data_IF_721263555211
#
_entry.id   IF_721263555211
#
_cell.length_a   1.000
_cell.length_b   1.000
_cell.length_c   1.000
_cell.angle_alpha   90.00
_cell.angle_beta   90.00
_cell.angle_gamma   90.00
#
_symmetry.space_group_name_H-M   'P 1'
#
loop_
_entity.id
_entity.type
_entity.pdbx_description
1 polymer ?
#
# COMPACT_ATOMS: atom_id res chain seq x y z
N UNK A 1 -20.40 -19.51 -10.16
CA UNK A 1 -21.04 -18.34 -10.48
C UNK A 1 -20.26 -17.20 -11.33
N UNK A 2 -19.34 -18.13 -12.29
CA UNK A 2 -18.43 -17.17 -12.69
C UNK A 2 -18.43 -17.37 -14.32
N UNK A 3 -19.35 -17.72 -15.08
CA UNK A 3 -19.15 -17.66 -16.24
C UNK A 3 -19.59 -15.99 -17.20
N UNK A 4 -19.30 -15.31 -16.89
CA UNK A 4 -19.39 -13.64 -17.38
C UNK A 4 -17.98 -13.11 -17.17
N UNK A 5 -16.82 -13.87 -17.00
CA UNK A 5 -15.43 -13.16 -17.73
C UNK A 5 -15.27 -12.97 -19.23
N UNK A 6 -16.53 -13.11 -19.90
CA UNK A 6 -16.27 -13.36 -21.44
C UNK A 6 -17.60 -12.01 -22.03
N UNK A 7 -18.09 -10.95 -21.34
CA UNK A 7 -19.25 -10.15 -21.59
C UNK A 7 -18.78 -9.06 -22.40
N UNK A 8 -19.19 -9.38 -23.73
CA UNK A 8 -19.21 -8.08 -24.80
C UNK A 8 -20.44 -6.97 -24.46
N UNK A 9 -20.32 -6.81 -22.95
CA UNK A 9 -21.28 -5.98 -22.46
C UNK A 9 -20.31 -5.01 -22.42
N UNK A 10 -21.25 -3.33 -22.25
CA UNK A 10 -20.58 -1.93 -22.01
C UNK A 10 -21.04 -1.71 -20.68
N UNK A 11 -19.95 -0.97 -19.97
CA UNK A 11 -20.29 -0.53 -18.56
C UNK A 11 -20.24 0.92 -18.36
N UNK A 12 -20.72 1.34 -17.65
CA UNK A 12 -20.14 2.97 -17.33
C UNK A 12 -20.36 3.09 -15.64
N UNK A 13 -20.00 3.88 -15.41
CA UNK A 13 -19.99 4.70 -13.55
C UNK A 13 -19.14 5.60 -13.68
N UNK A 14 -19.75 6.45 -12.28
CA UNK A 14 -18.85 7.82 -12.48
C UNK A 14 -17.57 7.47 -12.16
N UNK A 15 -16.63 8.68 -12.75
CA UNK A 15 -14.98 8.65 -12.35
C UNK A 15 -14.55 9.31 -11.60
N UNK A 16 -15.52 10.30 -11.11
CA UNK A 16 -15.06 11.20 -9.97
C UNK A 16 -15.37 11.03 -8.80
N UNK A 17 -15.13 11.30 -7.67
CA UNK A 17 -15.50 11.04 -6.25
C UNK A 17 -17.41 11.45 -6.18
N UNK A 18 -17.76 10.96 -5.64
CA UNK A 18 -19.07 11.16 -4.98
C UNK A 18 -20.12 12.11 -4.54
N UNK A 19 -20.87 13.10 -4.91
CA UNK A 19 -21.51 14.24 -4.39
C UNK A 19 -21.05 15.29 -5.67
N UNK A 20 -21.43 16.56 -4.91
CA UNK A 20 -21.61 18.02 -5.82
C UNK A 20 -20.01 18.21 -5.66
N UNK A 21 -19.63 18.44 -7.25
CA UNK A 21 -18.36 19.22 -7.67
C UNK A 21 -18.44 20.44 -8.74
N UNK A 22 -17.35 20.64 -9.25
CA UNK A 22 -17.66 21.54 -10.50
C UNK A 22 -17.88 20.96 -11.63
N UNK A 23 -17.04 19.75 -11.64
CA UNK A 23 -17.02 18.81 -13.10
C UNK A 23 -17.32 17.25 -12.61
N UNK A 24 -18.06 16.64 -13.27
CA UNK A 24 -18.42 15.13 -12.96
C UNK A 24 -17.65 14.32 -14.11
N UNK A 25 -17.10 13.06 -13.99
CA UNK A 25 -16.79 12.60 -15.27
C UNK A 25 -17.40 11.43 -15.05
N UNK A 26 -18.02 10.67 -16.35
CA UNK A 26 -18.71 9.60 -16.76
C UNK A 26 -17.99 8.86 -17.35
N UNK A 27 -17.56 7.55 -17.11
CA UNK A 27 -16.71 6.44 -17.51
C UNK A 27 -17.50 5.70 -18.09
N UNK A 28 -17.63 5.22 -19.74
CA UNK A 28 -18.03 4.03 -20.81
C UNK A 28 -17.01 3.24 -21.07
N UNK A 29 -17.16 1.95 -20.76
CA UNK A 29 -16.46 0.55 -21.55
C UNK A 29 -16.79 -0.15 -21.96
N UNK A 30 -16.10 -0.58 -23.63
CA UNK A 30 -16.87 -1.67 -24.18
C UNK A 30 -17.45 -1.42 -25.66
N UNK A 31 -17.83 -2.55 -26.49
CA UNK A 31 -18.12 -2.09 -27.51
C UNK A 31 -19.14 -1.48 -28.29
N UNK A 32 -19.86 -1.15 -27.15
CA UNK A 32 -21.26 0.04 -27.41
C UNK A 32 -20.64 0.93 -27.09
N UNK A 33 -19.48 1.99 -26.75
CA UNK A 33 -19.18 2.92 -26.23
C UNK A 33 -19.53 3.95 -26.47
N UNK A 34 -19.01 3.87 -27.76
CA UNK A 34 -19.05 4.75 -29.26
C UNK A 34 -20.61 5.36 -29.49
N UNK A 35 -21.27 4.21 -29.84
CA UNK A 35 -22.57 4.14 -30.64
C UNK A 35 -23.14 5.25 -29.52
N UNK A 36 -23.43 4.26 -28.46
CA UNK A 36 -24.60 4.89 -27.37
C UNK A 36 -23.66 6.22 -26.98
N UNK A 37 -23.14 6.91 -26.97
CA UNK A 37 -22.70 8.14 -26.96
C UNK A 37 -23.49 8.94 -28.22
N UNK A 38 -22.84 8.78 -28.66
CA UNK A 38 -23.05 9.27 -30.61
C UNK A 38 -24.48 9.56 -30.75
N UNK A 39 -25.71 8.76 -29.82
CA UNK A 39 -26.72 8.45 -29.98
C UNK A 39 -27.36 10.04 -29.25
N UNK A 40 -26.27 10.15 -27.91
CA UNK A 40 -26.91 11.34 -26.85
C UNK A 40 -26.22 12.29 -27.01
N UNK A 41 -25.28 12.66 -27.81
CA UNK A 41 -24.11 14.00 -28.01
C UNK A 41 -24.79 14.50 -29.13
N UNK A 42 -24.67 15.80 -29.14
CA UNK A 42 -24.78 16.85 -30.17
C UNK A 42 -23.92 17.50 -30.09
N UNK A 43 -22.92 17.81 -31.50
CA UNK A 43 -21.33 18.72 -31.68
C UNK A 43 -22.24 19.92 -32.68
N UNK A 44 -22.37 21.17 -32.42
CA UNK A 44 -22.27 22.03 -33.53
C UNK A 44 -23.19 22.00 -33.52
N UNK A 45 -24.72 21.77 -32.75
CA UNK A 45 -26.04 21.77 -33.19
C UNK A 45 -26.37 20.41 -33.98
N UNK A 46 -25.24 19.92 -34.03
CA UNK A 46 -25.55 18.22 -35.00
C UNK A 46 -25.27 16.98 -34.15
N UNK A 47 -25.91 15.80 -34.30
CA UNK A 47 -25.63 14.35 -33.85
C UNK A 47 -24.12 14.13 -34.30
N UNK A 48 -23.22 13.79 -33.20
CA UNK A 48 -22.34 12.89 -33.47
C UNK A 48 -22.29 11.67 -34.67
N UNK A 49 -21.31 11.99 -35.39
CA UNK A 49 -21.45 10.28 -36.28
C UNK A 49 -20.54 9.25 -36.13
N UNK A 50 -20.69 8.38 -35.92
CA UNK A 50 -19.73 7.28 -35.44
C UNK A 50 -18.73 7.80 -36.15
N UNK A 51 -18.82 7.86 -37.86
CA UNK A 51 -17.36 7.21 -38.59
C UNK A 51 -16.65 9.07 -38.51
N UNK A 52 -17.25 10.01 -37.87
CA UNK A 52 -16.61 11.21 -37.93
C UNK A 52 -15.80 11.20 -36.34
N UNK A 53 -15.98 10.52 -35.43
CA UNK A 53 -15.04 10.49 -34.38
C UNK A 53 -13.68 10.43 -34.40
N UNK A 54 -12.93 10.99 -34.28
CA UNK A 54 -11.38 10.83 -33.79
C UNK A 54 -11.10 10.91 -32.62
N UNK A 55 -9.94 9.68 -32.16
CA UNK A 55 -9.80 8.79 -31.25
C UNK A 55 -9.01 10.16 -30.19
N UNK A 56 -8.65 10.10 -29.02
CA UNK A 56 -7.76 11.61 -28.14
C UNK A 56 -8.65 12.72 -28.60
N UNK A 57 -9.35 13.12 -28.94
CA UNK A 57 -9.77 14.87 -29.51
C UNK A 57 -11.51 14.85 -28.80
N UNK A 58 -10.86 16.02 -27.74
CA UNK A 58 -12.06 16.18 -26.77
C UNK A 58 -12.96 17.02 -28.19
N UNK A 59 -14.76 16.87 -27.81
CA UNK A 59 -15.83 16.94 -28.50
C UNK A 59 -16.52 17.90 -27.54
N UNK A 60 -16.67 19.33 -27.64
CA UNK A 60 -17.84 19.92 -26.87
C UNK A 60 -19.18 20.17 -27.57
N UNK A 61 -20.38 19.85 -26.99
CA UNK A 61 -21.65 20.04 -27.17
C UNK A 61 -22.72 19.69 -26.44
N UNK A 62 -23.90 19.21 -26.02
CA UNK A 62 -24.94 19.03 -25.57
C UNK A 62 -25.06 17.34 -25.32
N UNK A 63 -25.70 17.06 -24.10
CA UNK A 63 -25.99 15.86 -23.96
C UNK A 63 -27.72 16.15 -24.04
N UNK A 64 -28.21 15.22 -25.00
CA UNK A 64 -29.76 15.35 -25.61
C UNK A 64 -30.64 13.83 -25.37
N UNK A 65 -31.61 13.47 -24.47
CA UNK A 65 -32.37 12.48 -24.56
C UNK A 65 -33.72 12.40 -24.57
N UNK A 66 -34.31 12.11 -25.87
CA UNK A 66 -35.68 12.42 -26.47
C UNK A 66 -36.27 14.00 -26.56
N UNK A 67 -35.32 14.72 -27.16
CA UNK A 67 -35.44 16.04 -27.07
C UNK A 67 -35.42 16.83 -25.82
N UNK A 68 -35.27 16.11 -24.53
CA UNK A 68 -34.74 16.72 -23.51
C UNK A 68 -33.21 17.29 -23.34
N UNK A 69 -32.85 18.15 -23.21
CA UNK A 69 -31.52 18.81 -22.91
C UNK A 69 -31.35 18.43 -21.68
N UNK A 70 -29.52 17.26 -21.20
CA UNK A 70 -29.56 16.89 -20.29
C UNK A 70 -28.57 17.45 -19.95
N UNK A 71 -27.55 18.25 -20.12
CA UNK A 71 -26.29 19.05 -20.18
C UNK A 71 -25.44 19.47 -20.94
N UNK A 72 -24.73 20.44 -20.60
CA UNK A 72 -23.57 21.02 -21.89
C UNK A 72 -22.00 19.85 -21.24
N UNK A 73 -21.59 19.45 -22.25
CA UNK A 73 -20.78 18.16 -22.03
C UNK A 73 -19.45 18.57 -23.26
N UNK A 74 -17.61 17.62 -22.35
CA UNK A 74 -17.31 17.59 -23.41
C UNK A 74 -16.59 15.91 -23.25
N UNK A 75 -16.82 15.32 -23.98
CA UNK A 75 -16.49 14.18 -24.30
C UNK A 75 -15.22 13.53 -25.35
N UNK A 76 -14.70 12.54 -24.71
CA UNK A 76 -13.23 12.34 -25.46
C UNK A 76 -13.48 11.04 -25.58
N UNK A 77 -13.15 10.61 -26.56
CA UNK A 77 -12.95 8.91 -27.28
C UNK A 77 -11.84 8.35 -27.24
N UNK A 78 -11.45 7.26 -26.54
CA UNK A 78 -10.37 6.24 -26.52
C UNK A 78 -11.16 4.92 -27.57
N UNK A 79 -10.23 5.22 -28.85
CA UNK A 79 -10.09 3.61 -29.41
C UNK A 79 -9.23 2.54 -28.94
N UNK A 80 -9.78 1.25 -28.87
CA UNK A 80 -8.83 -0.22 -28.63
C UNK A 80 -7.68 0.01 -29.63
N UNK A 81 -6.67 -0.94 -29.25
CA UNK A 81 -6.52 -0.72 -27.70
C UNK A 81 -5.75 0.22 -27.19
N UNK A 82 -5.97 1.37 -27.05
CA UNK A 82 -5.37 2.97 -26.56
C UNK A 82 -6.11 3.14 -25.89
N UNK A 83 -6.97 2.68 -25.05
CA UNK A 83 -7.71 3.38 -24.04
C UNK A 83 -7.32 2.41 -22.38
N UNK A 84 -7.75 3.01 -21.95
CA UNK A 84 -7.57 2.29 -20.15
C UNK A 84 -7.89 1.00 -20.07
N UNK A 85 -8.72 0.64 -20.28
CA UNK A 85 -9.17 -0.99 -20.11
C UNK A 85 -8.70 -1.82 -21.65
N UNK A 86 -8.52 -0.97 -22.55
CA UNK A 86 -7.69 -1.55 -23.85
C UNK A 86 -9.25 -2.07 -24.34
N UNK A 87 -10.01 -1.44 -24.00
CA UNK A 87 -11.88 -1.55 -24.96
C UNK A 87 -12.06 -0.56 -26.05
N UNK A 88 -12.79 -0.39 -26.68
CA UNK A 88 -13.89 0.91 -26.83
C UNK A 88 -13.95 1.89 -25.53
N UNK A 89 -13.67 3.23 -25.47
CA UNK A 89 -13.98 3.87 -24.32
C UNK A 89 -14.47 4.76 -24.34
N UNK A 90 -15.37 5.87 -23.84
CA UNK A 90 -15.84 7.25 -23.30
C UNK A 90 -15.96 7.71 -22.20
N UNK A 91 -15.22 9.21 -22.37
CA UNK A 91 -15.25 9.97 -20.92
C UNK A 91 -16.00 11.20 -21.04
N UNK A 92 -17.37 11.54 -20.31
CA UNK A 92 -18.48 11.96 -20.26
C UNK A 92 -18.06 13.51 -19.34
N UNK A 93 -17.63 14.64 -19.42
CA UNK A 93 -17.58 15.60 -18.53
C UNK A 93 -18.75 16.37 -18.48
N UNK A 94 -19.42 16.15 -17.34
CA UNK A 94 -20.79 17.43 -17.10
C UNK A 94 -20.18 17.99 -15.60
N UNK A 95 -21.41 18.86 -15.70
CA UNK A 95 -21.66 19.97 -14.54
C UNK A 95 -21.63 18.46 -13.81
N UNK A 96 -20.78 18.92 -12.21
CA UNK A 96 -20.56 18.18 -11.15
C UNK A 96 -21.83 18.24 -10.54
N UNK A 97 -23.29 18.49 -10.97
CA UNK A 97 -24.23 18.22 -10.07
C UNK A 97 -25.14 16.73 -9.66
N UNK A 98 -25.36 16.70 -8.65
CA UNK A 98 -25.84 14.98 -8.34
C UNK A 98 -26.56 14.72 -9.22
N UNK A 99 -27.92 15.51 -9.22
CA UNK A 99 -29.15 15.20 -10.31
C UNK A 99 -28.42 14.74 -11.79
N UNK A 100 -27.38 15.57 -12.53
CA UNK A 100 -27.09 15.65 -13.61
C UNK A 100 -26.40 14.26 -13.17
N UNK A 101 -25.26 13.76 -12.79
CA UNK A 101 -24.47 12.61 -12.35
C UNK A 101 -25.52 11.41 -12.39
N UNK A 102 -26.78 11.83 -11.41
CA UNK A 102 -27.60 10.02 -11.39
C UNK A 102 -28.38 10.44 -13.11
N UNK A 103 -29.01 10.87 -13.57
CA UNK A 103 -30.08 11.50 -14.78
C UNK A 103 -28.56 10.37 -16.01
N UNK A 104 -28.01 11.18 -16.11
CA UNK A 104 -26.90 10.70 -17.57
C UNK A 104 -26.44 8.93 -17.06
N UNK A 105 -26.54 8.46 -15.87
CA UNK A 105 -26.57 7.04 -15.47
C UNK A 105 -27.40 6.33 -16.08
N UNK A 106 -28.66 6.90 -15.21
CA UNK A 106 -29.74 6.18 -15.68
C UNK A 106 -29.99 6.30 -17.35
N UNK A 107 -29.81 7.23 -17.86
CA UNK A 107 -29.84 7.58 -19.48
C UNK A 107 -29.10 6.40 -20.36
N UNK A 108 -27.76 6.51 -19.50
CA UNK A 108 -26.66 5.18 -19.88
C UNK A 108 -27.25 3.79 -20.11
N UNK A 109 -27.74 3.74 -18.89
CA UNK A 109 -28.58 2.44 -18.23
C UNK A 109 -29.11 2.02 -19.73
N UNK A 110 -30.81 2.99 -19.88
CA UNK A 110 -31.80 2.68 -20.45
C UNK A 110 -31.08 2.81 -21.74
N UNK A 111 -29.91 3.16 -22.49
CA UNK A 111 -29.38 2.74 -23.78
C UNK A 111 -28.79 1.80 -23.98
N UNK A 112 -28.41 0.59 -22.76
CA UNK A 112 -27.90 -0.69 -22.83
C UNK A 112 -26.62 -0.44 -22.15
N UNK A 113 -26.04 0.30 -21.27
CA UNK A 113 -25.15 0.23 -20.43
C UNK A 113 -25.56 -0.85 -19.37
N UNK A 114 -24.74 -1.32 -18.68
CA UNK A 114 -24.45 -1.66 -17.21
C UNK A 114 -23.85 -0.76 -16.36
N UNK A 115 -23.96 -0.54 -14.94
CA UNK A 115 -23.57 -0.32 -14.27
C UNK A 115 -22.60 -1.05 -13.48
N UNK A 116 -20.66 -0.28 -13.77
CA UNK A 116 -19.79 -1.18 -13.73
C UNK A 116 -19.62 -1.53 -11.83
N UNK A 117 -19.03 -2.70 -11.79
CA UNK A 117 -19.01 -2.93 -10.64
C UNK A 117 -17.52 -2.68 -9.79
N UNK A 118 -17.14 -2.79 -8.42
CA UNK A 118 -15.83 -2.16 -7.79
C UNK A 118 -14.93 -2.60 -8.94
N UNK A 119 -13.96 -1.79 -9.09
CA UNK A 119 -12.56 -2.48 -9.89
C UNK A 119 -12.58 -2.52 -11.32
N UNK A 120 -14.09 -2.94 -11.71
CA UNK A 120 -14.23 -3.80 -12.97
C UNK A 120 -13.59 -2.79 -14.20
N UNK A 121 -13.17 -1.63 -14.38
CA UNK A 121 -12.34 -1.07 -15.48
C UNK A 121 -11.04 -1.94 -15.14
N UNK A 122 -10.22 -1.56 -14.07
CA UNK A 122 -9.18 -1.88 -13.58
C UNK A 122 -9.12 -3.85 -14.28
N UNK A 123 -9.89 -4.22 -13.72
CA UNK A 123 -9.99 -5.72 -14.01
C UNK A 123 -9.96 -6.41 -15.56
N UNK A 124 -10.78 -5.47 -16.35
CA UNK A 124 -10.83 -5.55 -17.90
C UNK A 124 -9.21 -4.82 -18.34
N UNK A 125 -8.83 -3.96 -17.70
CA UNK A 125 -7.37 -3.56 -18.14
C UNK A 125 -6.45 -4.67 -18.09
N UNK A 126 -6.40 -5.39 -17.23
CA UNK A 126 -5.44 -6.95 -16.72
C UNK A 126 -6.01 -7.80 -17.51
N UNK A 127 -7.69 -7.80 -17.78
CA UNK A 127 -7.63 -9.13 -19.16
C UNK A 127 -6.80 -8.93 -20.09
N UNK A 128 -7.32 -7.45 -20.59
CA UNK A 128 -6.66 -7.13 -21.93
C UNK A 128 -5.01 -7.11 -21.88
N UNK A 129 -4.35 -6.69 -20.83
CA UNK A 129 -3.11 -7.21 -20.86
C UNK A 129 -2.36 -5.40 -21.00
N UNK A 130 -3.53 -4.80 -20.34
CA UNK A 130 -2.65 -3.44 -20.27
C UNK A 130 -1.79 -3.19 -18.85
N UNK A 131 -2.11 -4.33 -18.07
CA UNK A 131 -0.93 -3.82 -16.35
C UNK A 131 -1.28 -5.48 -16.37
N UNK A 132 -0.07 -5.99 -15.63
CA UNK A 132 0.13 -7.14 -14.59
C UNK A 132 -1.26 -6.76 -13.30
N UNK A 133 -0.92 -7.89 -12.66
CA UNK A 133 -1.85 -8.06 -11.28
C UNK A 133 -1.11 -6.97 -10.18
N UNK A 134 0.27 -7.03 -10.35
CA UNK A 134 0.77 -5.93 -9.39
C UNK A 134 0.33 -4.34 -9.57
N UNK A 135 0.53 -4.28 -11.24
CA UNK A 135 0.28 -2.56 -11.46
C UNK A 135 -0.74 -2.31 -11.37
N UNK A 136 -2.31 -3.43 -11.49
CA UNK A 136 -3.27 -2.97 -10.80
C UNK A 136 -3.60 -2.68 -9.56
N UNK A 137 -3.08 -3.64 -8.56
CA UNK A 137 -2.86 -3.01 -7.06
C UNK A 137 -2.51 -1.53 -6.91
N UNK A 138 -1.23 -1.37 -7.94
CA UNK A 138 -0.66 -0.36 -7.59
C UNK A 138 -1.73 1.08 -8.07
N UNK A 139 -2.29 0.97 -8.99
CA UNK A 139 -3.55 1.91 -9.51
C UNK A 139 -4.69 2.38 -8.05
N UNK A 140 -4.82 1.16 -7.49
CA UNK A 140 -5.36 1.54 -5.85
C UNK A 140 -4.55 2.15 -4.76
N UNK A 141 -3.29 1.55 -4.76
CA UNK A 141 -2.35 2.15 -3.67
C UNK A 141 -2.29 3.73 -4.18
N UNK A 142 -1.81 4.07 -5.24
CA UNK A 142 -1.31 5.74 -6.00
C UNK A 142 -2.72 6.66 -5.51
N UNK A 143 -3.77 5.73 -5.41
CA UNK A 143 -5.26 6.81 -5.35
C UNK A 143 -5.44 7.13 -3.75
N UNK A 144 -5.17 5.88 -3.24
CA UNK A 144 -5.05 5.81 -1.45
C UNK A 144 -3.77 6.41 -0.85
N UNK A 145 -2.95 7.07 -1.64
CA UNK A 145 -1.46 7.96 -0.97
C UNK A 145 -1.69 8.75 -0.45
N UNK A 146 -1.43 9.34 0.59
CA UNK A 146 -1.77 10.20 1.44
C UNK A 146 0.07 11.00 1.96
N UNK A 147 0.77 10.43 1.40
CA UNK A 147 2.16 10.59 1.58
C UNK A 147 2.73 11.24 0.08
N UNK A 148 3.70 11.53 0.01
CA UNK A 148 4.94 11.62 -1.06
C UNK A 148 5.78 10.30 -1.28
N UNK A 149 6.12 9.67 0.01
CA UNK A 149 6.81 8.39 -0.42
C UNK A 149 5.73 7.24 -0.53
N UNK A 150 4.93 6.87 0.06
CA UNK A 150 3.38 6.04 -0.53
C UNK A 150 2.90 6.32 -2.25
N UNK A 151 3.13 7.71 -2.51
CA UNK A 151 2.91 7.74 -3.69
C UNK A 151 4.07 7.86 -4.76
N UNK A 152 5.66 7.52 -4.37
CA UNK A 152 6.60 7.13 -4.90
C UNK A 152 6.41 5.98 -5.24
N UNK A 153 5.99 4.82 -4.38
CA UNK A 153 6.23 3.72 -4.21
C UNK A 153 5.39 2.90 -4.97
N UNK A 154 4.32 3.47 -5.11
CA UNK A 154 2.56 2.97 -5.90
C UNK A 154 3.35 3.33 -7.57
N UNK A 155 3.90 4.56 -7.81
CA UNK A 155 4.25 4.94 -9.04
C UNK A 155 5.53 3.93 -9.58
N UNK A 156 6.20 3.91 -8.89
CA UNK A 156 7.10 2.94 -9.33
C UNK A 156 6.50 1.46 -9.07
N UNK A 157 5.92 0.59 -8.57
CA UNK A 157 5.55 -0.47 -8.75
C UNK A 157 4.44 -0.41 -9.77
N UNK A 158 3.40 0.76 -10.29
CA UNK A 158 2.57 1.18 -11.71
C UNK A 158 3.33 1.29 -12.81
N UNK A 159 4.93 1.47 -12.88
CA UNK A 159 5.90 1.58 -14.00
C UNK A 159 6.19 0.50 -13.97
N UNK A 160 5.98 -0.66 -13.27
CA UNK A 160 6.79 -2.78 -13.51
C UNK A 160 7.92 -2.50 -13.14
N UNK A 161 8.16 -1.86 -11.80
CA UNK A 161 9.45 -2.19 -11.22
C UNK A 161 9.56 -2.92 -10.52
N UNK A 162 8.46 -3.90 -9.57
CA UNK A 162 8.42 -4.85 -9.26
C UNK A 162 8.36 -6.17 -9.95
N UNK A 163 7.49 -5.91 -11.38
CA UNK A 163 7.21 -6.48 -11.77
C UNK A 163 8.55 -7.39 -13.18
N UNK A 164 9.47 -6.53 -13.50
CA UNK A 164 10.27 -6.87 -13.45
C UNK A 164 11.32 -7.37 -12.89
N UNK A 165 11.53 -7.09 -11.76
CA UNK A 165 12.25 -8.07 -10.88
C UNK A 165 11.82 -9.06 -10.59
N UNK A 166 10.28 -9.68 -10.45
CA UNK A 166 9.66 -11.43 -10.31
C UNK A 166 10.03 -11.47 -11.69
N UNK A 167 9.78 -10.83 -13.23
CA UNK A 167 10.22 -11.76 -14.44
C UNK A 167 11.22 -12.33 -14.66
N UNK A 168 12.50 -11.77 -14.07
CA UNK A 168 13.78 -12.41 -13.79
C UNK A 168 14.05 -12.84 -12.69
N UNK A 169 13.55 -12.80 -11.52
CA UNK A 169 13.51 -14.59 -10.73
C UNK A 169 12.97 -15.65 -11.22
N UNK A 170 11.81 -15.15 -12.38
CA UNK A 170 11.20 -16.36 -12.97
C UNK A 170 11.37 -16.69 -14.22
N UNK A 171 12.39 -16.06 -14.76
CA UNK A 171 13.23 -16.49 -16.05
C UNK A 171 14.41 -17.97 -15.39
N UNK A 172 14.66 -17.21 -13.95
CA UNK A 172 16.09 -18.21 -13.65
C UNK A 172 15.67 -19.26 -13.17
N UNK A 173 14.21 -19.12 -12.74
CA UNK A 173 13.77 -20.48 -11.84
C UNK A 173 12.74 -21.74 -13.03
N UNK A 174 12.55 -21.41 -14.50
CA UNK A 174 12.39 -21.54 -15.33
C UNK A 174 13.62 -22.07 -16.20
N UNK A 175 14.99 -21.52 -15.86
CA UNK A 175 15.66 -22.28 -16.81
C UNK A 175 16.19 -23.43 -15.52
N UNK A 176 16.62 -22.97 -13.75
CA UNK A 176 16.82 -24.51 -13.44
C UNK A 176 15.90 -25.71 -13.28
N UNK A 177 14.96 -25.23 -13.48
CA UNK A 177 13.73 -26.12 -14.08
C UNK A 177 14.06 -26.98 -15.22
N UNK A 178 14.13 -26.35 -16.52
CA UNK A 178 14.40 -27.19 -17.53
C UNK A 178 15.95 -27.39 -17.67
N UNK A 179 16.86 -27.34 -16.99
CA UNK A 179 17.82 -28.08 -16.96
C UNK A 179 17.52 -29.45 -16.20
N UNK A 180 17.36 -29.11 -14.98
CA UNK A 180 16.64 -30.41 -14.35
C UNK A 180 15.83 -31.37 -14.74
N UNK A 181 14.65 -30.81 -15.76
CA UNK A 181 13.93 -31.61 -16.30
C UNK A 181 15.01 -32.64 -17.58
N UNK A 182 15.56 -31.92 -18.44
CA UNK A 182 16.76 -32.38 -18.81
C UNK A 182 17.52 -33.23 -18.54
N UNK A 183 17.94 -33.20 -17.02
CA UNK A 183 18.62 -34.55 -16.37
C UNK A 183 17.45 -35.83 -16.33
N UNK A 184 16.60 -35.21 -15.99
CA UNK A 184 15.22 -36.62 -15.70
C UNK A 184 14.95 -37.21 -17.06
N UNK A 185 15.16 -36.77 -18.10
CA UNK A 185 14.83 -37.08 -19.66
C UNK A 185 16.37 -38.36 -19.74
N UNK A 186 17.08 -37.47 -19.25
CA UNK A 186 18.16 -38.60 -20.14
C UNK A 186 18.88 -38.69 -18.47
N UNK A 187 18.35 -39.38 -17.55
CA UNK A 187 18.48 -40.40 -16.42
C UNK A 187 19.12 -41.56 -16.56
N UNK A 188 18.79 -41.84 -17.62
CA UNK A 188 19.23 -43.73 -18.13
C UNK A 188 20.66 -43.78 -19.07
N UNK A 189 20.93 -42.73 -19.30
CA UNK A 189 22.15 -42.36 -20.08
C UNK A 189 23.36 -42.14 -19.36
N UNK A 190 23.84 -42.05 -17.96
CA UNK A 190 24.68 -41.89 -16.80
C UNK A 190 24.97 -39.79 -17.45
N UNK A 191 24.13 -39.38 -18.03
CA UNK A 191 24.51 -38.20 -18.51
C UNK A 191 24.53 -36.74 -17.71
N UNK A 192 25.78 -36.30 -16.61
CA UNK A 192 24.97 -34.81 -15.66
C UNK A 192 24.99 -33.85 -16.77
N UNK A 193 23.81 -33.28 -17.19
CA UNK A 193 23.53 -31.85 -18.41
C UNK A 193 23.75 -30.51 -17.59
N UNK A 194 23.51 -30.72 -16.09
CA UNK A 194 23.53 -29.48 -15.46
C UNK A 194 25.04 -29.57 -14.56
N UNK A 195 25.82 -28.68 -14.55
CA UNK A 195 26.84 -28.27 -13.82
C UNK A 195 26.06 -27.90 -12.42
N UNK A 196 26.17 -29.23 -11.23
CA UNK A 196 25.33 -28.66 -9.98
C UNK A 196 25.97 -27.39 -9.32
N UNK A 197 27.40 -27.05 -9.44
CA UNK A 197 27.96 -25.74 -9.01
C UNK A 197 27.24 -24.60 -9.40
N UNK A 198 26.96 -24.82 -10.91
CA UNK A 198 26.07 -22.97 -11.49
C UNK A 198 24.71 -23.35 -11.13
N UNK A 199 24.26 -24.90 -10.77
CA UNK A 199 22.60 -24.70 -10.54
C UNK A 199 22.44 -24.23 -9.03
N UNK A 200 23.57 -24.60 -8.14
CA UNK A 200 23.70 -24.22 -6.91
C UNK A 200 23.94 -22.39 -6.74
N UNK A 201 24.58 -22.27 -7.32
CA UNK A 201 25.42 -20.66 -7.57
C UNK A 201 23.63 -19.95 -7.61
N UNK A 202 23.21 -20.33 -9.00
CA UNK A 202 22.11 -19.20 -9.31
C UNK A 202 20.50 -19.62 -8.65
N UNK A 203 20.38 -21.26 -7.78
CA UNK A 203 19.91 -20.88 -6.34
C UNK A 203 20.31 -19.75 -5.70
N UNK A 204 21.42 -20.25 -4.96
CA UNK A 204 21.57 -19.65 -3.94
C UNK A 204 21.49 -17.53 -4.57
N UNK A 205 21.64 -17.10 -5.33
CA UNK A 205 21.74 -15.76 -6.46
C UNK A 205 20.08 -15.41 -6.46
N UNK A 206 18.80 -15.70 -6.53
CA UNK A 206 17.54 -16.39 -6.54
C UNK A 206 17.00 -16.17 -5.16
N UNK A 207 17.55 -17.25 -4.56
CA UNK A 207 17.27 -17.46 -2.73
C UNK A 207 17.55 -15.95 -2.47
N UNK A 208 18.52 -15.38 -2.35
CA UNK A 208 18.92 -13.90 -1.52
C UNK A 208 17.91 -12.92 -2.22
N UNK A 209 17.70 -12.72 -3.35
CA UNK A 209 17.05 -11.64 -4.12
C UNK A 209 15.34 -11.88 -3.56
N UNK A 210 15.05 -13.33 -3.33
CA UNK A 210 13.53 -13.03 -3.17
C UNK A 210 13.49 -12.90 -1.58
N UNK A 211 14.52 -13.77 -0.68
CA UNK A 211 14.59 -12.91 0.56
C UNK A 211 14.58 -11.52 0.79
N UNK A 212 15.53 -10.50 0.08
CA UNK A 212 15.88 -9.38 -0.07
C UNK A 212 14.24 -8.97 -0.09
N UNK A 213 13.36 -8.86 -1.30
CA UNK A 213 12.53 -8.67 -1.54
C UNK A 213 11.45 -8.66 -0.33
N UNK A 214 11.72 -10.34 -0.04
CA UNK A 214 10.46 -10.66 1.32
C UNK A 214 10.43 -9.39 2.73
N UNK A 215 11.93 -9.52 2.64
CA UNK A 215 12.22 -8.85 3.87
C UNK A 215 12.14 -7.23 3.92
N UNK A 216 11.83 -6.58 2.84
CA UNK A 216 11.30 -5.41 2.55
C UNK A 216 9.85 -4.80 3.10
N UNK A 217 8.98 -5.71 2.86
CA UNK A 217 7.75 -5.77 3.42
C UNK A 217 7.57 -4.81 3.94
N UNK A 218 8.14 -5.32 5.82
CA UNK A 218 7.98 -4.02 6.87
C UNK A 218 8.29 -2.96 6.18
N UNK A 219 8.97 -2.28 5.90
CA UNK A 219 9.22 -0.79 5.26
C UNK A 219 7.95 -0.31 4.30
N UNK A 220 7.86 -1.48 3.24
CA UNK A 220 7.05 -0.82 2.07
C UNK A 220 5.45 -0.81 3.08
N UNK A 221 5.62 -1.67 3.89
CA UNK A 221 4.05 -1.76 4.34
C UNK A 221 4.05 -0.47 5.17
N UNK A 222 5.05 0.02 6.02
CA UNK A 222 4.94 1.12 6.80
C UNK A 222 4.86 2.34 6.26
N UNK A 223 5.63 2.18 4.98
CA UNK A 223 5.52 3.40 4.03
C UNK A 223 3.82 3.63 3.46
N UNK A 224 3.28 2.55 2.72
CA UNK A 224 2.16 2.14 2.21
C UNK A 224 0.57 2.93 3.46
N UNK A 225 0.87 2.27 4.41
CA UNK A 225 0.13 2.06 5.27
C UNK A 225 0.09 3.64 6.77
N UNK A 226 1.80 3.89 6.48
CA UNK A 226 1.60 4.68 7.70
C UNK A 226 2.62 3.77 8.53
N UNK A 227 3.49 4.46 9.35
CA UNK A 227 4.31 3.89 10.45
C UNK A 227 3.69 3.68 11.49
N UNK A 228 3.31 2.68 12.32
CA UNK A 228 2.27 2.84 13.22
C UNK A 228 3.12 3.06 14.64
N UNK A 229 2.78 3.99 15.50
CA UNK A 229 3.27 4.45 16.53
C UNK A 229 2.77 4.47 17.62
N UNK A 230 3.27 3.75 18.54
CA UNK A 230 3.08 3.64 20.24
C UNK A 230 3.48 4.82 21.01
N UNK A 231 2.84 5.36 21.96
CA UNK A 231 2.65 6.28 22.97
C UNK A 231 2.80 5.76 24.21
N UNK A 232 3.60 5.12 25.21
CA UNK A 232 3.47 4.44 26.56
C UNK A 232 4.14 5.46 27.45
N UNK A 233 4.47 5.43 28.49
CA UNK A 233 4.70 5.63 29.53
C UNK A 233 3.77 5.87 30.71
N UNK A 234 4.03 6.62 32.17
CA UNK A 234 3.17 6.16 32.85
C UNK A 234 2.17 7.34 33.04
N UNK A 235 1.32 7.26 33.96
CA UNK A 235 0.03 8.76 34.19
C UNK A 235 1.08 9.95 34.22
N UNK A 236 0.23 11.29 33.81
CA UNK A 236 1.39 12.65 33.78
C UNK A 236 2.69 12.86 33.03
N UNK A 237 3.02 11.82 32.31
CA UNK A 237 4.22 11.82 31.66
C UNK A 237 3.69 13.01 30.62
N UNK A 238 2.85 13.29 30.17
CA UNK A 238 2.56 14.30 28.97
C UNK A 238 2.40 14.10 28.00
N UNK A 239 2.27 12.53 27.66
CA UNK A 239 1.48 11.46 26.34
C UNK A 239 0.37 12.44 25.36
N UNK A 240 -0.62 12.97 26.20
CA UNK A 240 -1.41 13.57 25.53
C UNK A 240 -1.09 15.18 24.82
N UNK A 241 -0.02 15.95 26.04
CA UNK A 241 0.42 17.27 25.39
C UNK A 241 1.54 16.66 24.07
N UNK A 242 2.00 15.58 24.24
CA UNK A 242 2.91 15.58 22.78
C UNK A 242 2.72 15.04 21.84
N UNK A 243 1.44 14.44 21.75
CA UNK A 243 0.61 13.98 20.62
C UNK A 243 0.13 15.16 20.50
N UNK A 244 -0.71 16.35 20.96
CA UNK A 244 -0.97 17.37 20.69
C UNK A 244 -0.08 18.55 20.05
N UNK A 245 1.26 18.47 20.66
CA UNK A 245 1.70 19.50 20.00
C UNK A 245 2.57 18.80 18.75
N UNK A 246 2.21 17.56 18.34
CA UNK A 246 3.02 17.32 17.19
C UNK A 246 1.77 17.47 16.58
N UNK A 247 0.42 17.43 16.71
CA UNK A 247 -0.55 17.66 15.58
C UNK A 247 -0.74 19.37 15.66
N UNK A 248 -0.20 20.35 16.63
CA UNK A 248 -0.91 21.26 16.15
C UNK A 248 0.48 22.32 15.28
N UNK A 249 1.31 21.60 15.08
CA UNK A 249 2.16 22.11 14.16
C UNK A 249 1.87 22.72 12.78
N UNK A 250 2.59 23.18 12.36
CA UNK A 250 2.45 23.90 10.87
C UNK A 250 2.92 22.52 9.62
N UNK A 251 3.48 22.30 10.27
CA UNK A 251 4.51 20.84 9.57
C UNK A 251 3.41 19.78 9.06
N UNK A 252 2.63 19.60 10.23
CA UNK A 252 1.37 18.49 10.09
C UNK A 252 0.23 18.37 8.89
N UNK A 253 0.18 18.57 7.54
CA UNK A 253 -0.62 18.12 6.96
C UNK A 253 -1.76 17.05 7.77
N UNK A 254 -2.73 17.43 8.68
CA UNK A 254 -3.75 16.46 9.18
C UNK A 254 -4.60 16.05 8.11
N UNK A 255 -4.77 14.65 7.28
CA UNK A 255 -6.14 14.28 6.36
C UNK A 255 -7.31 14.23 7.48
N UNK A 256 -8.52 15.40 6.96
CA UNK A 256 -9.50 15.14 7.07
C UNK A 256 -10.68 14.47 6.51
N UNK A 257 -9.88 13.42 5.97
CA UNK A 257 -10.67 12.43 5.61
C UNK A 257 -11.61 11.33 6.48
N UNK A 258 -12.88 11.97 6.37
CA UNK A 258 -14.23 11.37 7.52
C UNK A 258 -14.67 10.37 6.62
N UNK A 259 -14.26 8.85 6.89
CA UNK A 259 -15.05 8.00 6.26
C UNK A 259 -14.12 6.40 6.25
N UNK A 260 -13.37 5.78 7.07
CA UNK A 260 -12.81 4.60 7.05
C UNK A 260 -12.93 4.19 8.54
N UNK A 261 -13.83 3.03 8.77
CA UNK A 261 -14.50 2.06 9.90
C UNK A 261 -14.64 2.79 11.28
N UNK A 262 -15.29 2.42 12.11
CA UNK A 262 -16.46 2.59 13.13
C UNK A 262 -15.25 2.64 14.65
N UNK A 263 -13.95 1.77 14.62
CA UNK A 263 -13.59 0.97 16.00
C UNK A 263 -12.55 1.83 16.34
N UNK A 264 -11.19 2.45 15.63
CA UNK A 264 -10.42 2.98 16.60
C UNK A 264 -10.23 4.15 16.13
N UNK A 265 -10.47 5.50 16.67
CA UNK A 265 -9.70 6.96 16.86
C UNK A 265 -7.89 6.99 16.50
N UNK A 266 -7.38 6.84 15.32
CA UNK A 266 -6.22 6.50 14.81
C UNK A 266 -5.79 8.27 14.51
N UNK A 267 -4.64 8.94 14.94
CA UNK A 267 -4.46 10.32 14.76
C UNK A 267 -3.12 9.86 13.72
N UNK A 268 -3.26 10.70 12.59
CA UNK A 268 -1.85 10.51 11.22
C UNK A 268 -1.35 11.95 11.36
N UNK A 269 0.15 11.69 11.51
CA UNK A 269 0.85 12.51 11.26
C UNK A 269 2.13 12.58 10.23
N UNK A 270 1.98 13.64 9.35
CA UNK A 270 2.61 13.25 7.86
C UNK A 270 4.19 14.37 8.00
N UNK A 271 4.80 13.66 8.06
CA UNK A 271 6.26 14.56 8.72
C UNK A 271 7.61 14.08 7.51
N UNK A 272 7.88 15.27 6.79
CA UNK A 272 8.70 15.52 5.47
C UNK A 272 8.29 14.21 4.63
N UNK A 273 7.04 13.89 3.83
CA UNK A 273 6.61 13.19 3.18
C UNK A 273 6.54 11.18 3.83
N UNK A 274 6.43 11.42 5.29
CA UNK A 274 6.21 10.04 5.62
C UNK A 274 5.06 10.19 6.92
N UNK A 275 4.14 9.49 6.44
CA UNK A 275 3.34 9.49 7.07
C UNK A 275 3.41 8.49 8.57
N UNK A 276 2.92 8.83 10.21
CA UNK A 276 2.83 8.07 10.79
C UNK A 276 1.56 8.22 11.48
N UNK A 277 1.33 7.07 11.71
CA UNK A 277 0.27 6.36 12.19
C UNK A 277 -0.14 6.51 13.83
N UNK A 278 -0.75 7.20 14.45
CA UNK A 278 -0.22 7.34 15.92
C UNK A 278 -1.50 6.30 16.85
N UNK A 279 -1.02 4.50 17.08
CA UNK A 279 -2.47 3.62 17.49
C UNK A 279 -2.95 4.16 18.72
N UNK A 280 -4.27 3.81 18.84
CA UNK A 280 -5.36 4.20 19.93
C UNK A 280 -4.98 5.32 21.05
N UNK A 281 -5.28 6.68 20.34
CA UNK A 281 -4.92 7.90 20.62
C UNK A 281 -6.33 8.05 21.75
N UNK A 282 -7.51 7.46 21.43
CA UNK A 282 -8.68 7.46 22.36
C UNK A 282 -8.35 7.17 23.76
N UNK A 283 -7.48 6.39 24.00
CA UNK A 283 -6.70 6.45 25.59
C UNK A 283 -5.91 7.86 26.08
N UNK A 284 -5.49 8.39 24.89
CA UNK A 284 -4.43 9.91 25.74
C UNK A 284 -5.48 10.89 25.80
N UNK A 285 -6.96 10.85 24.81
CA UNK A 285 -7.72 11.85 25.18
C UNK A 285 -8.98 11.82 26.33
N UNK A 286 -9.11 10.80 27.01
CA UNK A 286 -9.99 10.35 28.14
C UNK A 286 -9.03 10.63 29.44
N UNK A 287 -8.90 11.84 30.16
CA UNK A 287 -8.46 12.00 31.48
C UNK A 287 -9.15 11.40 32.37
N UNK A 288 -9.41 9.96 32.68
CA UNK A 288 -10.36 9.37 33.84
C UNK A 288 -9.37 8.57 34.41
N UNK A 289 -9.13 9.10 35.80
CA UNK A 289 -8.00 8.30 36.90
C UNK A 289 -8.88 7.05 37.38
N UNK A 290 -9.59 6.50 36.76
CA UNK A 290 -10.49 5.00 37.27
C UNK A 290 -10.39 3.83 36.45
N UNK A 291 -9.42 3.46 36.35
CA UNK A 291 -8.85 2.56 35.00
C UNK A 291 -7.27 1.93 34.82
N UNK A 292 -6.51 2.03 36.03
CA UNK A 292 -5.44 1.79 35.85
C UNK A 292 -5.11 0.05 35.73
N UNK A 293 -5.98 -0.43 36.07
CA UNK A 293 -5.54 -1.95 35.65
C UNK A 293 -5.41 -2.23 34.16
N UNK A 294 -6.51 -2.07 34.16
CA UNK A 294 -6.85 -2.49 32.15
C UNK A 294 -5.84 -1.37 31.33
N UNK A 295 -5.46 -0.21 31.48
CA UNK A 295 -4.28 0.49 30.83
C UNK A 295 -3.25 -0.17 30.71
N UNK A 296 -2.64 -1.10 31.62
CA UNK A 296 -1.58 -2.03 31.60
C UNK A 296 -1.82 -2.89 30.25
N UNK A 297 -2.25 -4.07 30.62
CA UNK A 297 -2.44 -4.75 29.18
C UNK A 297 -3.03 -4.31 27.74
N UNK A 298 -3.67 -3.09 27.77
CA UNK A 298 -3.88 -2.22 26.47
C UNK A 298 -2.47 -1.86 26.00
N UNK A 299 -1.32 -1.07 27.21
CA UNK A 299 -0.02 -0.47 26.45
C UNK A 299 0.83 -1.51 26.02
N UNK A 300 1.01 -2.61 26.41
CA UNK A 300 1.20 -3.91 25.85
C UNK A 300 0.68 -4.50 24.29
N UNK A 301 -0.14 -4.60 24.03
CA UNK A 301 -0.93 -5.08 22.86
C UNK A 301 -0.27 -3.34 22.13
N UNK A 302 -0.62 -2.36 22.22
CA UNK A 302 -0.25 -1.44 21.00
C UNK A 302 1.56 -1.27 20.97
N UNK A 303 2.28 -1.74 21.75
CA UNK A 303 3.53 -1.66 21.47
C UNK A 303 3.97 -3.03 20.47
N UNK A 304 3.15 -4.13 20.82
CA UNK A 304 3.38 -5.15 19.89
C UNK A 304 2.76 -5.02 18.36
N UNK A 305 1.90 -3.90 18.18
CA UNK A 305 1.41 -3.60 16.84
C UNK A 305 2.40 -2.33 16.31
N UNK A 306 3.38 -1.53 17.15
CA UNK A 306 3.80 -0.68 16.78
C UNK A 306 4.96 -1.06 16.28
N UNK A 307 5.43 -0.20 14.95
CA UNK A 307 7.09 -0.62 14.42
C UNK A 307 8.06 0.71 14.75
N UNK A 308 7.39 1.82 16.31
CA UNK A 308 8.17 3.03 16.44
C UNK A 308 7.23 2.78 17.73
N UNK A 309 8.15 2.89 18.83
CA UNK A 309 7.77 2.92 20.18
C UNK A 309 8.16 4.21 20.64
N UNK A 310 6.92 5.56 21.09
CA UNK A 310 7.85 6.73 22.20
C UNK A 310 7.69 6.19 23.70
N UNK A 311 8.56 6.04 24.45
CA UNK A 311 8.73 5.86 25.65
C UNK A 311 8.68 7.11 26.15
N UNK A 312 7.16 7.95 27.43
CA UNK A 312 7.15 8.73 28.13
C UNK A 312 7.49 8.89 29.43
N UNK A 313 8.90 9.43 29.37
CA UNK A 313 9.33 9.45 31.32
C UNK A 313 9.05 11.09 31.80
N UNK A 314 8.89 11.02 33.00
CA UNK A 314 8.51 12.40 33.60
C UNK A 314 10.47 12.57 34.58
N UNK A 315 10.60 13.90 34.01
CA UNK A 315 12.32 14.46 34.20
C UNK A 315 12.13 15.12 35.69
N UNK A 316 10.74 15.40 36.39
CA UNK A 316 10.82 15.93 37.44
C UNK A 316 10.87 14.86 38.83
N UNK A 317 10.72 13.26 38.27
CA UNK A 317 10.71 12.23 38.92
C UNK A 317 12.21 11.68 39.20
N UNK A 318 12.44 11.09 40.81
CA UNK A 318 13.87 10.77 41.25
C UNK A 318 13.82 9.70 40.44
N UNK A 319 15.54 9.39 40.64
CA UNK A 319 16.27 9.32 39.22
C UNK A 319 15.86 7.69 39.04
N UNK A 320 15.65 6.93 40.70
CA UNK A 320 15.26 5.44 40.65
C UNK A 320 14.01 5.18 39.81
N UNK A 321 13.15 6.07 40.51
CA UNK A 321 11.60 5.47 39.33
C UNK A 321 12.20 6.03 37.80
N UNK A 322 12.92 7.23 37.37
CA UNK A 322 13.15 7.13 36.10
C UNK A 322 13.52 5.96 35.42
N UNK A 323 14.55 5.33 36.03
CA UNK A 323 15.29 4.08 35.53
C UNK A 323 14.39 2.68 35.68
N UNK A 324 13.76 2.85 36.90
CA UNK A 324 12.87 1.72 37.01
C UNK A 324 12.14 1.71 35.74
N UNK A 325 11.12 2.96 34.98
CA UNK A 325 10.45 3.12 33.91
C UNK A 325 10.63 3.33 32.76
N UNK A 326 12.08 3.38 32.28
CA UNK A 326 12.56 3.07 31.50
C UNK A 326 12.90 1.89 31.15
N UNK A 327 13.51 1.16 32.32
CA UNK A 327 13.40 -0.39 32.10
C UNK A 327 12.42 -1.31 31.77
N UNK A 328 11.57 -1.07 32.29
CA UNK A 328 9.63 -1.44 32.28
C UNK A 328 9.49 -1.19 30.58
N UNK A 329 9.44 -0.45 30.31
CA UNK A 329 9.74 -0.25 28.81
C UNK A 329 10.50 -0.62 27.08
N UNK A 330 11.44 -0.50 28.04
CA UNK A 330 12.72 -1.62 27.09
C UNK A 330 12.66 -2.91 27.28
N UNK A 331 12.00 -4.01 27.76
CA UNK A 331 11.81 -5.10 28.64
C UNK A 331 10.43 -5.54 27.45
N UNK A 332 9.53 -4.29 27.41
CA UNK A 332 8.80 -5.03 26.12
C UNK A 332 8.35 -4.48 25.18
N UNK A 333 9.47 -3.95 24.37
CA UNK A 333 10.19 -3.37 23.13
C UNK A 333 10.62 -4.44 22.68
N UNK A 334 10.39 -5.12 21.49
CA UNK A 334 11.35 -5.88 20.50
C UNK A 334 12.13 -4.61 19.83
N UNK A 335 13.25 -4.76 20.32
CA UNK A 335 14.49 -3.87 19.43
C UNK A 335 15.21 -4.73 18.56
N UNK A 336 14.88 -6.01 18.22
CA UNK A 336 15.08 -6.37 16.68
C UNK A 336 14.48 -6.31 15.59
N UNK A 337 13.17 -5.87 16.16
CA UNK A 337 12.33 -6.06 15.05
C UNK A 337 11.15 -4.27 15.67
N UNK A 338 11.53 -3.23 16.34
CA UNK A 338 11.07 -2.23 16.77
C UNK A 338 12.36 -0.81 17.46
N UNK A 339 11.76 0.17 16.52
CA UNK A 339 12.45 1.42 17.05
C UNK A 339 11.47 1.96 18.44
N UNK A 340 12.77 2.02 19.18
CA UNK A 340 12.37 2.68 20.98
C UNK A 340 13.37 4.00 20.90
N UNK A 341 12.05 5.07 21.20
CA UNK A 341 12.64 6.48 21.35
C UNK A 341 12.33 6.77 22.85
N UNK A 342 13.14 6.95 23.32
CA UNK A 342 12.45 7.24 24.73
C UNK A 342 12.70 9.40 25.03
N UNK A 343 11.86 9.87 25.70
CA UNK A 343 11.50 10.77 25.35
C UNK A 343 11.23 11.36 26.87
N UNK A 344 12.02 11.99 27.81
CA UNK A 344 12.27 12.69 28.81
C UNK A 344 11.73 13.79 28.74
N UNK A 345 10.63 13.77 29.42
CA UNK A 345 9.62 15.22 29.21
C UNK A 345 9.40 16.04 30.61
N UNK A 346 9.29 17.60 30.16
CA UNK A 346 9.10 18.69 31.12
C UNK A 346 10.55 18.86 31.64
N UNK A 347 11.80 18.85 30.98
CA UNK A 347 12.53 19.15 31.32
C UNK A 347 12.80 20.44 31.47
N UNK A 348 11.93 21.59 30.89
CA UNK A 348 11.92 23.20 31.60
C UNK A 348 11.78 22.99 33.44
N UNK A 349 11.28 21.99 34.30
CA UNK A 349 11.05 22.37 35.01
C UNK A 349 12.63 21.85 36.24
N UNK A 350 13.41 21.42 35.30
CA UNK A 350 14.71 20.89 35.78
C UNK A 350 15.22 21.70 36.49
N UNK A 351 16.46 21.82 37.70
CA UNK A 351 17.37 22.88 38.07
C UNK A 351 18.60 21.96 36.99
N UNK A 352 20.03 22.27 37.35
CA UNK A 352 21.47 22.12 36.77
C UNK A 352 21.33 20.90 36.94
N UNK A 353 21.22 20.95 38.81
CA UNK A 353 21.06 19.14 38.77
C UNK A 353 20.36 17.72 38.05
N UNK A 354 19.22 18.36 37.67
CA UNK A 354 18.45 17.38 36.81
C UNK A 354 19.33 17.06 35.38
N UNK A 355 19.74 17.79 34.93
CA UNK A 355 20.30 17.81 33.53
C UNK A 355 21.32 16.93 33.55
N UNK A 356 22.43 16.59 35.08
CA UNK A 356 23.49 15.84 35.19
C UNK A 356 22.42 14.42 35.58
N UNK A 357 21.46 14.16 35.91
CA UNK A 357 20.77 12.62 36.33
C UNK A 357 20.21 11.96 34.56
N UNK A 358 20.32 12.89 33.80
CA UNK A 358 19.86 12.71 32.47
C UNK A 358 20.76 11.74 31.37
N UNK A 359 22.52 12.61 31.75
CA UNK A 359 23.46 12.28 31.07
C UNK A 359 23.70 10.77 32.33
N UNK A 360 23.30 10.81 33.26
CA UNK A 360 23.85 9.68 34.17
C UNK A 360 22.57 8.39 33.51
N UNK A 361 21.26 8.39 33.58
CA UNK A 361 20.40 7.74 33.16
C UNK A 361 20.55 7.50 31.58
N UNK A 362 21.20 7.89 30.65
CA UNK A 362 21.54 7.67 28.94
C UNK A 362 23.07 6.68 29.15
N UNK A 363 23.97 6.49 30.87
CA UNK A 363 25.07 6.19 31.02
C UNK A 363 24.67 4.74 31.58
N UNK A 364 23.15 4.82 32.42
CA UNK A 364 23.12 3.24 33.30
C UNK A 364 22.31 2.59 32.20
N UNK A 365 21.20 3.01 31.31
CA UNK A 365 20.76 2.36 30.42
C UNK A 365 21.89 1.62 29.05
N UNK A 366 23.01 2.29 28.78
CA UNK A 366 23.68 1.83 27.97
C UNK A 366 23.32 0.71 27.08
N UNK A 367 22.37 1.45 26.10
CA UNK A 367 21.69 0.73 25.10
C UNK A 367 21.89 1.22 24.02
N UNK A 368 22.63 1.18 22.51
CA UNK A 368 23.04 2.18 21.87
C UNK A 368 21.51 1.69 20.39
N UNK A 369 20.83 0.64 20.82
CA UNK A 369 19.66 0.66 20.08
C UNK A 369 18.37 1.73 20.41
N UNK A 370 18.80 2.32 21.17
CA UNK A 370 17.82 3.01 22.08
C UNK A 370 17.94 4.63 21.80
N UNK A 371 16.65 5.42 21.59
CA UNK A 371 17.30 7.38 21.01
C UNK A 371 17.00 7.41 22.13
N UNK A 372 17.66 8.42 22.92
CA UNK A 372 16.99 8.95 24.05
C UNK A 372 17.25 10.50 24.10
N UNK A 373 15.59 11.23 23.80
CA UNK A 373 15.45 12.74 23.57
C UNK A 373 14.82 12.96 24.90
N UNK A 374 15.71 14.24 25.11
CA UNK A 374 15.42 15.74 26.54
C UNK A 374 14.17 16.59 25.97
N UNK A 375 12.80 16.42 26.19
CA UNK A 375 11.84 17.75 25.57
C UNK A 375 10.89 17.99 26.67
N UNK A 376 10.31 19.01 26.54
CA UNK A 376 9.02 19.96 27.13
C UNK A 376 8.32 19.92 26.02
N UNK A 377 7.69 18.68 25.84
CA UNK A 377 5.93 19.09 25.21
C UNK A 377 5.48 20.47 25.10
N UNK A 378 5.00 20.92 26.69
CA UNK A 378 4.47 22.03 26.58
C UNK A 378 5.09 23.12 26.08
N UNK A 379 6.21 23.57 25.87
CA UNK A 379 7.03 24.96 25.71
C UNK A 379 7.93 24.41 24.57
N UNK A 380 7.55 23.66 23.64
CA UNK A 380 8.34 23.22 22.40
C UNK A 380 9.56 23.08 22.16
N UNK A 381 10.13 22.65 23.34
CA UNK A 381 11.81 22.23 23.34
C UNK A 381 12.35 21.37 23.20
N UNK A 382 13.06 20.59 22.25
CA UNK A 382 13.34 19.31 22.42
C UNK A 382 12.63 18.65 21.59
N UNK A 383 12.09 19.51 20.44
CA UNK A 383 10.55 18.70 19.55
C UNK A 383 11.47 18.91 17.69
N UNK A 384 12.03 18.96 17.81
CA UNK A 384 12.77 18.83 16.46
C UNK A 384 14.01 18.18 17.36
N UNK A 385 14.25 17.72 18.14
CA UNK A 385 15.49 16.49 17.72
C UNK A 385 14.49 14.94 17.85
N UNK A 386 13.15 15.41 17.68
CA UNK A 386 12.07 13.92 17.82
C UNK A 386 11.75 14.05 16.44
N UNK A 387 11.74 15.05 15.59
CA UNK A 387 11.52 15.04 14.47
C UNK A 387 12.32 14.77 13.64
N UNK A 388 14.26 14.98 14.01
CA UNK A 388 15.40 14.96 13.23
C UNK A 388 15.23 13.13 13.48
N UNK A 389 14.98 12.56 15.10
CA UNK A 389 14.70 10.67 15.09
C UNK A 389 13.95 9.96 13.96
N UNK A 390 12.58 11.00 13.70
CA UNK A 390 11.60 10.22 12.84
C UNK A 390 11.92 10.57 11.67
N UNK A 391 13.02 11.59 11.33
CA UNK A 391 13.62 11.78 9.93
C UNK A 391 14.25 10.52 9.69
N UNK A 392 14.60 9.80 10.45
CA UNK A 392 15.90 8.47 9.60
C UNK A 392 15.04 7.45 9.34
N UNK A 393 13.74 7.23 9.48
CA UNK A 393 12.59 6.69 8.21
C UNK A 393 12.44 7.20 6.81
N UNK A 394 13.52 8.45 6.57
CA UNK A 394 13.43 8.96 5.10
C UNK A 394 14.25 7.93 4.18
N UNK A 395 15.55 8.20 5.15
CA UNK A 395 16.91 7.39 4.54
C UNK A 395 16.64 6.17 4.32
N UNK A 396 16.06 5.54 4.65
CA UNK A 396 15.94 3.98 4.51
C UNK A 396 15.04 3.68 3.31
N UNK A 397 14.18 4.14 2.78
CA UNK A 397 13.59 4.80 1.27
C UNK A 397 14.71 5.12 0.02
N UNK A 398 15.43 4.30 -0.53
CA UNK A 398 16.41 5.02 -1.37
C UNK A 398 15.21 4.82 -2.58
N UNK A 399 15.62 6.15 -3.35
CA UNK A 399 14.34 6.63 -4.65
C UNK A 399 14.04 5.41 -5.35
N UNK A 400 15.00 4.51 -5.65
CA UNK A 400 15.13 3.46 -6.52
C UNK A 400 14.77 1.99 -5.90
N UNK A 401 14.53 2.08 -4.45
CA UNK A 401 14.45 0.13 -3.68
C UNK A 401 13.12 -0.18 -4.28
N UNK A 402 13.05 -1.31 -5.06
CA UNK A 402 11.46 -2.34 -4.91
C UNK A 402 11.12 -2.45 -3.24
N UNK A 403 10.13 -2.43 -2.86
CA UNK A 403 9.44 -2.17 -1.93
C UNK A 403 8.54 -2.82 -2.40
N UNK A 404 8.08 -4.07 -1.38
CA UNK A 404 6.80 -5.08 -1.35
C UNK A 404 5.81 -4.45 -0.19
N UNK A 405 4.86 -3.87 -0.88
CA UNK A 405 3.81 -3.26 0.23
C UNK A 405 2.29 -3.55 0.14
N UNK A 406 2.54 -5.42 -0.38
CA UNK A 406 1.67 -6.18 -0.22
C UNK A 406 1.47 -7.39 0.54
N UNK A 407 0.26 -7.52 1.31
CA UNK A 407 0.51 -8.86 2.30
C UNK A 407 0.43 -10.02 1.39
N UNK A 408 -0.33 -10.07 0.53
CA UNK A 408 -0.60 -11.07 -0.56
C UNK A 408 0.91 -11.27 -1.66
N UNK A 409 1.67 -10.58 -1.98
CA UNK A 409 3.43 -10.31 -2.30
C UNK A 409 4.34 -10.89 -1.51
N UNK A 410 4.01 -10.35 0.00
CA UNK A 410 5.06 -11.31 1.26
C UNK A 410 4.84 -12.87 1.42
N UNK A 411 3.41 -13.19 1.03
CA UNK A 411 2.96 -14.29 1.05
C UNK A 411 3.65 -15.00 0.39
N UNK A 412 3.45 -15.24 -0.81
CA UNK A 412 4.04 -15.35 -1.84
C UNK A 412 5.69 -15.48 -1.77
N UNK A 413 6.12 -14.63 -1.61
CA UNK A 413 7.57 -14.55 -1.72
C UNK A 413 7.84 -15.57 -0.92
N UNK A 414 7.11 -15.49 0.56
CA UNK A 414 7.77 -16.23 1.55
C UNK A 414 7.60 -17.71 1.39
N UNK A 415 6.36 -18.19 0.85
CA UNK A 415 6.45 -20.06 0.68
C UNK A 415 7.17 -20.26 -0.86
N UNK A 416 7.56 -19.17 -1.46
CA UNK A 416 8.79 -19.00 -2.81
C UNK A 416 10.33 -19.42 -2.11
N UNK A 417 10.26 -18.78 -1.37
CA UNK A 417 11.70 -18.74 -0.08
C UNK A 417 11.58 -19.98 0.36
N UNK A 418 10.60 -20.48 0.68
CA UNK A 418 10.57 -21.61 1.16
C UNK A 418 10.36 -23.00 0.37
N UNK A 419 10.22 -22.61 -0.91
CA UNK A 419 10.44 -23.83 -1.80
C UNK A 419 11.90 -24.02 -2.34
N UNK A 420 12.07 -22.99 -2.43
CA UNK A 420 13.94 -22.80 -2.63
C UNK A 420 14.66 -23.13 -1.76
N UNK A 421 14.58 -23.12 -0.96
CA UNK A 421 14.96 -23.95 0.52
C UNK A 421 15.12 -25.13 0.62
N UNK A 422 13.42 -25.84 0.07
CA UNK A 422 13.78 -27.32 -0.11
C UNK A 422 14.58 -27.68 -1.03
N UNK A 423 14.56 -27.17 -2.04
CA UNK A 423 15.10 -27.37 -3.29
C UNK A 423 16.87 -27.02 -2.95
N UNK A 424 17.26 -27.09 -2.39
CA UNK A 424 18.79 -26.06 -1.56
C UNK A 424 19.30 -27.67 -0.87
N UNK A 425 18.44 -27.93 -0.08
CA UNK A 425 18.31 -28.95 1.25
C UNK A 425 18.11 -30.16 -0.20
N UNK A 426 17.26 -30.10 -1.14
CA UNK A 426 17.55 -31.91 -1.76
C UNK A 426 18.39 -31.76 -2.54
N UNK A 427 19.37 -30.75 -3.51
CA UNK A 427 20.33 -30.76 -3.94
C UNK A 427 21.54 -30.73 -3.13
N UNK A 428 21.71 -30.77 -1.64
CA UNK A 428 22.92 -30.55 -1.07
C UNK A 428 22.75 -32.54 -0.66
N UNK A 429 21.58 -33.32 0.07
CA UNK A 429 21.29 -34.70 -0.06
C UNK A 429 21.46 -35.43 -0.59
N UNK A 430 21.48 -35.11 -2.51
CA UNK A 430 21.12 -35.77 -3.10
C UNK A 430 20.31 -36.54 -3.48
N UNK A 431 18.90 -35.90 -3.28
CA UNK A 431 17.10 -36.20 -3.45
C UNK A 431 16.98 -36.37 -4.71
N UNK A 432 16.30 -37.13 -5.47
CA UNK A 432 15.85 -37.86 -7.14
C UNK A 432 15.16 -36.78 -7.49
N UNK A 433 15.46 -36.41 -8.35
CA UNK A 433 15.53 -35.35 -9.21
C UNK A 433 14.09 -34.56 -9.34
N UNK A 434 12.96 -35.80 -9.84
CA UNK A 434 12.05 -35.18 -9.59
C UNK A 434 11.02 -34.69 -8.04
N UNK A 435 11.74 -34.75 -7.15
CA UNK A 435 11.24 -33.97 -6.39
C UNK A 435 11.77 -32.98 -6.28
N UNK A 436 13.05 -32.78 -6.56
CA UNK A 436 14.10 -31.44 -6.91
C UNK A 436 13.18 -30.33 -7.67
N UNK A 437 12.56 -30.71 -8.48
CA UNK A 437 11.85 -30.21 -10.12
C UNK A 437 10.21 -30.02 -9.12
N UNK A 438 9.65 -30.34 -8.08
CA UNK A 438 8.52 -30.54 -7.86
C UNK A 438 8.32 -28.98 -6.89
N UNK A 439 9.74 -28.92 -6.23
CA UNK A 439 9.69 -28.34 -5.39
C UNK A 439 10.09 -26.51 -6.24
N UNK A 440 10.76 -26.42 -7.26
CA UNK A 440 11.04 -25.40 -7.77
C UNK A 440 9.63 -24.97 -8.79
N UNK A 441 8.70 -26.12 -9.28
CA UNK A 441 7.55 -25.66 -9.93
C UNK A 441 6.93 -24.69 -8.68
N UNK A 442 6.85 -25.52 -7.14
CA UNK A 442 6.51 -24.95 -6.28
C UNK A 442 6.67 -23.13 -6.33
N UNK A 443 7.92 -23.09 -6.61
CA UNK A 443 8.27 -21.75 -6.07
C UNK A 443 8.07 -20.92 -7.75
N UNK A 444 7.74 -21.99 -8.48
CA UNK A 444 7.70 -20.77 -9.47
C UNK A 444 6.31 -20.33 -9.43
N UNK A 445 5.21 -21.29 -9.17
CA UNK A 445 3.48 -21.01 -9.16
C UNK A 445 3.79 -19.74 -8.24
N UNK A 446 4.46 -19.78 -7.10
CA UNK A 446 3.87 -18.82 -6.08
C UNK A 446 4.35 -17.36 -6.48
N UNK A 447 5.61 -17.32 -7.47
CA UNK A 447 6.13 -16.06 -8.18
C UNK A 447 4.67 -15.26 -9.10
N UNK A 448 4.98 -16.41 -10.19
CA UNK A 448 3.55 -16.08 -11.01
C UNK A 448 2.66 -15.83 -10.69
N UNK A 449 2.01 -15.97 -9.35
CA UNK A 449 0.94 -15.67 -8.52
C UNK A 449 0.42 -14.54 -8.05
N UNK A 450 2.08 -13.43 -7.81
CA UNK A 450 2.26 -12.57 -7.51
C UNK A 450 1.97 -11.54 -8.99
N UNK A 451 2.25 -11.44 -10.01
CA UNK A 451 2.05 -10.75 -11.24
C UNK A 451 0.47 -11.19 -11.85
N UNK A 452 0.10 -12.62 -11.52
CA UNK A 452 -1.53 -12.79 -12.06
C UNK A 452 -1.57 -13.75 -13.40
N UNK A 453 0.32 -14.31 -13.64
CA UNK A 453 0.15 -15.52 -15.28
C UNK A 453 -0.71 -16.46 -14.65
N UNK A 454 -0.85 -16.96 -13.06
CA UNK A 454 -1.67 -17.93 -12.50
C UNK A 454 -2.37 -17.49 -11.59
N UNK A 455 -3.85 -17.49 -11.71
CA UNK A 455 -4.65 -16.41 -10.66
C UNK A 455 -6.12 -17.55 -11.01
N UNK A 456 -6.95 -17.39 -9.48
CA UNK A 456 -7.98 -17.85 -10.00
C UNK A 456 -8.90 -16.91 -10.04
N UNK A 457 -10.58 -16.98 -10.32
CA UNK A 457 -11.13 -15.95 -10.43
C UNK A 457 -11.67 -15.48 -8.81
N UNK A 458 -11.84 -16.08 -8.19
CA UNK A 458 -11.76 -16.23 -6.71
C UNK A 458 -10.65 -14.95 -6.15
N UNK A 459 -9.62 -15.15 -6.38
CA UNK A 459 -8.58 -14.08 -5.97
C UNK A 459 -8.40 -12.94 -6.54
N UNK A 460 -8.95 -12.93 -8.14
CA UNK A 460 -9.44 -11.85 -8.90
C UNK A 460 -10.45 -10.97 -8.22
N UNK A 461 -11.28 -11.65 -7.80
CA UNK A 461 -12.98 -11.29 -7.32
C UNK A 461 -12.07 -10.19 -5.81
N UNK A 462 -11.51 -11.04 -4.93
CA UNK A 462 -10.87 -10.49 -3.86
C UNK A 462 -10.43 -9.08 -3.95
N UNK A 463 -9.15 -8.69 -5.13
CA UNK A 463 -8.77 -8.01 -4.90
C UNK A 463 -9.37 -6.97 -5.70
N UNK A 464 -9.99 -6.69 -6.59
CA UNK A 464 -10.74 -6.18 -7.17
C UNK A 464 -12.04 -5.38 -6.41
N UNK A 465 -12.74 -6.33 -5.54
CA UNK A 465 -13.82 -5.86 -4.89
C UNK A 465 -13.06 -4.31 -3.93
N UNK A 466 -11.57 -4.70 -3.65
CA UNK A 466 -11.61 -2.81 -2.73
C UNK A 466 -11.09 -1.87 -3.27
N UNK A 467 -11.82 -2.04 -4.74
CA UNK A 467 -11.52 -1.01 -5.99
C UNK A 467 -12.70 -0.31 -5.65
N UNK A 468 -12.30 1.34 -6.11
CA UNK A 468 -13.48 2.21 -5.87
C UNK A 468 -14.24 1.87 -7.61
N UNK A 469 -15.46 1.80 -7.26
CA UNK A 469 -16.62 2.04 -8.35
C UNK A 469 -16.45 3.05 -9.35
N UNK A 470 -15.86 2.86 -10.30
CA UNK A 470 -15.15 3.39 -12.04
C UNK A 470 -13.85 3.58 -11.90
N UNK A 471 -13.57 2.41 -11.68
CA UNK A 471 -11.72 2.20 -11.92
C UNK A 471 -11.78 0.66 -11.59
#
# INVERSE_FOLDING_TARGET
MLNHIGNNDTICALATPHGMGAIAVIRISGAQAFPIVATLFQSQGKPLEIIGIHPNKAYHGYLINNDELLDEAVVTFFKAPHSFTGEDTAEISVHGSVYVQQKLLQVLVAHGCRMAEAGEFTRRAFVNRKFDLTQAEAIADLISSESEAAHRVAINQLKGGFSKELQVLRSKLLEMTSLIELELDFSEEDVEFADRSQLKALLQDTLDKVNTLKDSFRLGNAIKNGIPVAIVGQTNTGKSTLLNTLLGEDRAIVSDIAGTTRDTIEETLNINGILFRFIDTAGLRKTDETIEKIGIERSYKKIQEATLVIGMLHATKDYGSMLSAANDIIEKVDLEHQQLIICINKVDTLSDHGVALLGQLRQDLNNDDVIFICLSAKHYLGIDDLYNALNQYQTLSSPDATLVTNVRHYEALAHASESLKQVQQGLEMNIPTDLVSQDLRQALYHLSSITGEITTDEVLGNIFSRFCIGK
#
